data_IF_114728411697
#
_entry.id   IF_114728411697
#
_cell.length_a   1.000
_cell.length_b   1.000
_cell.length_c   1.000
_cell.angle_alpha   90.00
_cell.angle_beta   90.00
_cell.angle_gamma   90.00
#
_symmetry.space_group_name_H-M   'P 1'
#
loop_
_entity.id
_entity.type
_entity.pdbx_description
1 polymer ?
#
# COMPACT_ATOMS: atom_id res chain seq x y z
N UNK A 1 -25.26 -14.23 17.58
CA UNK A 1 -25.83 -14.44 16.39
C UNK A 1 -26.34 -13.38 16.34
N UNK A 2 -27.21 -12.71 16.97
CA UNK A 2 -28.27 -12.32 17.29
C UNK A 2 -27.72 -10.34 16.34
N UNK A 3 -26.30 -10.36 17.00
CA UNK A 3 -25.68 -9.05 16.60
C UNK A 3 -25.24 -8.74 15.59
N UNK A 4 -24.61 -10.17 14.63
CA UNK A 4 -23.94 -10.48 13.78
C UNK A 4 -25.26 -9.96 12.07
N UNK A 5 -26.51 -10.66 13.04
CA UNK A 5 -27.84 -10.19 12.14
C UNK A 5 -28.33 -8.80 12.06
N UNK A 6 -28.19 -8.31 12.90
CA UNK A 6 -27.93 -6.60 12.99
C UNK A 6 -27.06 -5.60 12.02
N UNK A 7 -26.11 -6.18 12.31
CA UNK A 7 -25.14 -5.44 11.56
C UNK A 7 -24.95 -5.68 10.14
N UNK A 8 -25.43 -6.83 9.53
CA UNK A 8 -25.84 -7.23 8.34
C UNK A 8 -26.73 -6.31 8.22
N UNK A 9 -28.27 -6.23 8.81
CA UNK A 9 -29.47 -5.13 8.41
C UNK A 9 -29.13 -3.95 8.06
N UNK A 10 -28.22 -3.32 9.19
CA UNK A 10 -27.85 -2.00 9.05
C UNK A 10 -26.90 -1.89 7.99
N UNK A 11 -26.26 -2.32 7.70
CA UNK A 11 -25.38 -2.26 6.41
C UNK A 11 -25.98 -2.47 4.75
N UNK A 12 -27.41 -3.61 5.03
CA UNK A 12 -28.17 -3.87 3.90
C UNK A 12 -28.66 -2.23 3.51
N UNK A 13 -29.41 -2.00 4.89
CA UNK A 13 -30.47 -0.58 4.83
C UNK A 13 -29.56 0.64 4.08
N UNK A 14 -27.92 0.76 4.94
CA UNK A 14 -27.43 2.09 4.20
C UNK A 14 -27.14 1.76 2.67
N UNK A 15 -27.12 0.53 2.12
CA UNK A 15 -26.90 -0.03 0.87
C UNK A 15 -25.12 0.01 0.79
N UNK A 16 -24.81 -0.43 1.55
CA UNK A 16 -23.04 -0.58 1.70
C UNK A 16 -23.14 -2.91 0.94
N UNK A 17 -24.08 -3.18 1.63
CA UNK A 17 -24.25 -4.56 0.86
C UNK A 17 -25.24 -4.97 0.43
N UNK A 18 -25.88 -5.82 -0.60
CA UNK A 18 -26.98 -5.97 -0.97
C UNK A 18 -27.32 -7.88 -1.25
N UNK A 19 -28.29 -8.10 -1.34
CA UNK A 19 -28.44 -9.79 -1.15
C UNK A 19 -27.97 -10.08 -2.62
N UNK A 20 -27.06 -11.73 -2.89
CA UNK A 20 -26.78 -11.72 -3.97
C UNK A 20 -27.74 -12.48 -4.37
N UNK A 21 -27.76 -12.51 -5.95
CA UNK A 21 -28.62 -12.89 -6.94
C UNK A 21 -28.49 -14.23 -7.30
N UNK A 22 -26.87 -14.87 -6.91
CA UNK A 22 -26.84 -16.26 -7.57
C UNK A 22 -26.45 -16.88 -6.75
N UNK A 23 -26.37 -16.46 -5.07
CA UNK A 23 -26.06 -17.16 -3.87
C UNK A 23 -27.21 -16.86 -2.94
N UNK A 24 -27.50 -17.76 -1.92
CA UNK A 24 -27.86 -17.25 -0.35
C UNK A 24 -27.46 -16.55 0.13
N UNK A 25 -26.32 -15.56 -0.10
CA UNK A 25 -25.13 -14.75 0.68
C UNK A 25 -25.62 -13.06 0.22
N UNK A 26 -24.80 -12.59 0.78
CA UNK A 26 -24.35 -11.20 0.80
C UNK A 26 -23.35 -10.78 -0.56
N UNK A 27 -23.14 -10.01 -0.89
CA UNK A 27 -22.70 -8.90 -2.09
C UNK A 27 -22.66 -7.63 -1.44
N UNK A 28 -21.10 -7.02 -1.83
CA UNK A 28 -20.68 -5.52 -1.66
C UNK A 28 -21.50 -4.79 -2.87
N UNK A 29 -21.82 -3.60 -2.20
CA UNK A 29 -22.47 -2.58 -3.47
C UNK A 29 -21.24 -1.68 -3.88
N UNK A 30 -21.47 -0.77 -5.07
CA UNK A 30 -20.38 0.22 -5.55
C UNK A 30 -20.15 1.58 -4.23
N UNK A 31 -21.08 1.47 -3.43
CA UNK A 31 -21.05 2.46 -2.38
C UNK A 31 -19.83 1.95 -1.69
N UNK A 32 -19.04 1.57 -1.21
CA UNK A 32 -18.11 0.94 -0.64
C UNK A 32 -16.82 1.67 -1.89
N UNK A 33 -16.99 1.38 -3.07
CA UNK A 33 -15.89 1.60 -3.93
C UNK A 33 -16.22 3.69 -4.10
N UNK A 34 -17.36 3.83 -4.42
CA UNK A 34 -17.32 5.21 -4.33
C UNK A 34 -16.99 5.98 -2.85
N UNK A 35 -16.89 5.35 -1.40
CA UNK A 35 -16.31 6.28 -0.26
C UNK A 35 -15.00 5.95 -0.48
N UNK A 36 -14.35 5.00 -1.14
CA UNK A 36 -12.89 4.53 -1.45
C UNK A 36 -12.08 5.87 -2.47
N UNK A 37 -12.89 5.93 -3.42
CA UNK A 37 -12.86 6.83 -4.41
C UNK A 37 -12.89 8.56 -4.37
N UNK A 38 -14.18 8.56 -3.55
CA UNK A 38 -14.11 10.00 -2.99
C UNK A 38 -13.76 10.34 -1.79
N UNK A 39 -12.24 9.90 -1.28
CA UNK A 39 -11.54 10.35 -0.61
C UNK A 39 -10.61 11.10 -0.87
N UNK A 40 -10.72 12.69 -0.65
CA UNK A 40 -9.86 13.38 -1.65
C UNK A 40 -8.58 13.78 -1.60
N UNK A 41 -7.26 13.10 -0.28
CA UNK A 41 -6.03 13.16 -0.37
C UNK A 41 -5.74 11.90 -1.39
N UNK A 42 -6.59 10.60 -1.68
CA UNK A 42 -6.78 9.66 -2.63
C UNK A 42 -6.76 10.01 -4.22
N UNK A 43 -8.03 10.83 -4.04
CA UNK A 43 -8.33 11.33 -5.53
C UNK A 43 -7.19 12.24 -6.39
N UNK A 44 -6.84 13.22 -5.48
CA UNK A 44 -5.83 13.86 -6.02
C UNK A 44 -4.27 13.43 -6.80
N UNK A 45 -3.66 12.28 -5.53
CA UNK A 45 -2.61 11.51 -5.57
C UNK A 45 -2.90 10.64 -6.86
N UNK A 46 -4.11 9.98 -6.72
CA UNK A 46 -4.34 8.78 -8.58
C UNK A 46 -4.27 10.23 -9.36
N UNK A 47 -4.98 11.30 -9.62
CA UNK A 47 -5.44 12.09 -10.67
C UNK A 47 -3.90 12.45 -11.29
N UNK A 48 -2.99 12.95 -10.22
CA UNK A 48 -1.23 13.83 -10.70
C UNK A 48 -0.45 12.54 -10.69
N UNK A 49 -0.83 11.11 -9.83
CA UNK A 49 0.61 9.96 -10.04
C UNK A 49 0.56 9.45 -11.11
N UNK A 50 -0.89 8.82 -11.34
CA UNK A 50 -1.28 7.69 -12.24
C UNK A 50 -0.49 8.02 -13.66
N UNK A 51 -0.16 9.76 -14.48
CA UNK A 51 0.10 9.02 -15.74
C UNK A 51 1.78 9.07 -15.68
N UNK A 52 2.10 9.66 -14.35
CA UNK A 52 3.45 9.84 -13.81
C UNK A 52 4.00 8.20 -13.87
N UNK A 53 3.28 7.30 -13.06
CA UNK A 53 3.55 6.19 -13.26
C UNK A 53 3.54 5.20 -14.33
N UNK A 54 2.29 5.66 -15.28
CA UNK A 54 2.55 5.20 -16.71
C UNK A 54 3.78 5.08 -17.04
N UNK A 55 4.03 6.25 -17.34
CA UNK A 55 5.46 7.19 -18.02
C UNK A 55 6.40 6.20 -17.81
N UNK A 56 6.57 6.33 -16.15
CA UNK A 56 7.59 5.87 -15.52
C UNK A 56 7.35 4.19 -16.15
N UNK A 57 7.02 3.03 -15.85
CA UNK A 57 6.48 2.06 -16.33
C UNK A 57 6.79 1.68 -17.47
N UNK A 58 6.22 2.16 -19.05
CA UNK A 58 6.53 2.21 -19.97
C UNK A 58 8.48 2.76 -20.06
N UNK A 59 8.52 3.92 -20.12
CA UNK A 59 10.46 4.12 -19.93
C UNK A 59 11.35 2.76 -19.29
N UNK A 60 10.79 2.46 -18.26
CA UNK A 60 11.51 1.52 -17.70
C UNK A 60 11.58 0.05 -17.90
N UNK A 61 10.35 -0.40 -18.57
CA UNK A 61 10.08 -1.49 -18.88
C UNK A 61 9.84 -2.54 -17.78
N UNK A 62 9.37 -1.71 -16.65
CA UNK A 62 9.06 -2.15 -14.71
C UNK A 62 7.62 -1.61 -14.80
N UNK A 63 6.80 -2.73 -13.58
CA UNK A 63 5.38 -2.00 -13.26
C UNK A 63 5.89 -1.45 -11.60
N UNK A 64 5.19 -0.27 -11.66
CA UNK A 64 5.22 0.43 -10.06
C UNK A 64 3.99 0.79 -9.86
N UNK A 65 3.78 0.98 -7.84
CA UNK A 65 2.71 1.36 -7.55
C UNK A 65 2.70 2.14 -6.44
N UNK A 66 1.64 2.95 -6.19
CA UNK A 66 1.67 3.53 -4.92
C UNK A 66 1.32 3.13 -3.54
N UNK A 67 1.85 2.62 -2.33
CA UNK A 67 1.08 2.41 -1.42
C UNK A 67 1.12 3.60 -0.35
N UNK A 68 0.07 3.60 0.38
CA UNK A 68 -0.32 4.34 2.12
C UNK A 68 -0.66 3.49 3.14
N UNK A 69 -0.35 4.39 3.67
CA UNK A 69 -0.29 3.53 5.26
C UNK A 69 -1.64 3.73 5.66
N UNK A 70 -1.80 2.46 6.74
CA UNK A 70 -3.45 2.10 6.86
C UNK A 70 -3.43 1.09 8.09
N UNK A 71 -2.96 2.20 9.77
CA UNK A 71 -2.44 2.01 11.15
C UNK A 71 -1.12 1.20 10.71
N UNK A 72 -1.30 -0.30 11.26
CA UNK A 72 -0.23 -0.55 11.12
C UNK A 72 0.57 -1.74 10.00
N UNK A 73 -0.30 -1.61 8.94
CA UNK A 73 -0.15 -2.20 7.50
C UNK A 73 0.41 -0.78 6.37
N UNK A 74 0.87 -1.22 4.97
CA UNK A 74 0.37 -0.72 3.88
C UNK A 74 -0.86 -1.08 3.23
N UNK A 75 -1.39 0.15 2.30
CA UNK A 75 -2.21 -0.46 0.98
C UNK A 75 -2.17 -0.28 0.03
N UNK A 76 -2.11 -0.88 -0.98
CA UNK A 76 -1.95 -0.33 -2.20
C UNK A 76 -3.49 0.14 -3.09
N UNK A 77 -2.63 1.71 -3.83
CA UNK A 77 -4.28 2.45 -4.06
C UNK A 77 -3.80 2.49 -5.45
N UNK A 78 -2.58 2.55 -5.76
CA UNK A 78 -2.66 2.10 -7.53
C UNK A 78 -1.16 1.58 -8.06
N UNK A 79 -1.72 1.21 -9.44
CA UNK A 79 -0.54 0.54 -10.35
C UNK A 79 -0.13 0.61 -11.72
N UNK A 80 0.99 0.85 -12.19
CA UNK A 80 0.72 1.11 -13.25
C UNK A 80 1.73 -0.21 -13.44
N UNK A 81 1.16 -1.36 -14.82
CA UNK A 81 1.65 -2.27 -15.25
C UNK A 81 2.88 -2.30 -16.14
N UNK A 82 3.64 -3.10 -16.25
CA UNK A 82 5.18 -2.88 -17.00
C UNK A 82 4.49 -3.24 -18.89
N UNK A 83 4.67 -2.93 -19.78
CA UNK A 83 4.19 -3.26 -21.45
C UNK A 83 4.96 -4.49 -21.54
N UNK A 84 5.71 -5.18 -20.84
CA UNK A 84 6.37 -6.26 -20.67
C UNK A 84 5.42 -7.37 -20.72
N UNK A 85 5.51 -8.72 -21.39
CA UNK A 85 4.63 -9.90 -21.46
C UNK A 85 4.56 -10.44 -20.35
N UNK A 86 5.36 -10.24 -19.77
CA UNK A 86 5.84 -11.37 -18.19
C UNK A 86 5.99 -9.35 -17.40
N UNK A 87 5.51 -9.65 -15.92
CA UNK A 87 5.98 -8.37 -15.01
C UNK A 87 5.50 -8.97 -14.18
N UNK A 88 5.95 -8.61 -12.70
CA UNK A 88 5.84 -8.55 -11.73
C UNK A 88 4.84 -7.36 -11.05
N UNK A 89 3.88 -7.51 -10.48
CA UNK A 89 3.01 -6.00 -9.93
C UNK A 89 2.21 -7.10 -8.89
N UNK A 90 1.74 -5.49 -7.76
CA UNK A 90 1.39 -6.11 -6.74
C UNK A 90 0.02 -5.27 -6.88
N UNK A 91 -1.47 -6.05 -6.75
CA UNK A 91 -2.93 -5.52 -6.79
C UNK A 91 -3.10 -4.40 -6.40
N UNK A 92 -3.91 -3.85 -6.61
CA UNK A 92 -4.69 -2.80 -5.98
C UNK A 92 -5.51 -3.28 -4.58
N UNK A 93 -4.93 -3.01 -3.73
CA UNK A 93 -5.77 -3.35 -2.48
C UNK A 93 -5.10 -4.01 -1.68
N UNK A 94 -3.96 -4.93 -1.91
CA UNK A 94 -2.91 -4.97 -1.46
C UNK A 94 -2.54 -5.11 -0.24
N UNK A 95 -2.65 -5.52 1.26
CA UNK A 95 -2.17 -5.29 2.22
C UNK A 95 -1.00 -6.32 2.68
N UNK A 96 0.07 -4.89 3.74
CA UNK A 96 1.05 -6.24 4.51
C UNK A 96 1.34 -5.23 5.51
N UNK A 97 1.97 -5.99 6.55
CA UNK A 97 2.02 -5.19 7.81
C UNK A 97 3.57 -4.13 7.18
N UNK A 98 3.43 -2.92 7.84
CA UNK A 98 4.34 -1.82 7.57
C UNK A 98 5.78 -2.07 7.48
N UNK A 99 6.60 -3.17 8.06
CA UNK A 99 7.67 -3.38 8.02
C UNK A 99 7.92 -4.28 7.21
N UNK A 100 6.67 -5.12 6.35
CA UNK A 100 7.56 -6.51 5.88
C UNK A 100 7.81 -5.71 4.39
N UNK A 101 7.43 -4.57 3.74
CA UNK A 101 7.93 -3.96 2.93
C UNK A 101 8.46 -2.88 2.45
N UNK A 102 9.18 -2.85 1.38
CA UNK A 102 9.86 -1.45 1.31
C UNK A 102 9.22 -0.20 0.99
N UNK A 103 8.66 -0.13 0.68
CA UNK A 103 7.44 1.36 0.91
C UNK A 103 6.83 1.03 2.25
N UNK A 104 6.57 0.08 2.75
CA UNK A 104 6.22 0.13 4.74
C UNK A 104 7.72 1.00 5.14
N UNK A 105 8.43 -0.35 4.82
CA UNK A 105 9.75 0.44 5.75
C UNK A 105 9.87 2.41 5.79
N UNK A 106 9.83 2.91 4.55
CA UNK A 106 9.95 4.16 3.80
C UNK A 106 8.74 4.77 4.64
N UNK A 107 7.66 4.54 4.78
CA UNK A 107 6.69 5.32 5.10
C UNK A 107 6.85 5.35 6.62
N UNK A 108 7.07 3.90 7.10
CA UNK A 108 7.03 4.28 8.99
C UNK A 108 8.45 4.97 9.29
N UNK A 109 9.64 5.41 8.45
CA UNK A 109 10.68 5.75 8.76
C UNK A 109 10.34 7.67 9.28
N UNK A 110 9.43 7.75 7.78
CA UNK A 110 9.03 9.56 7.69
C UNK A 110 8.07 9.83 8.89
N UNK A 111 7.29 8.97 9.69
CA UNK A 111 6.29 9.17 10.66
C UNK A 111 7.27 9.67 11.54
N UNK A 112 5.87 10.70 12.29
CA UNK A 112 6.08 11.20 13.96
C UNK A 112 6.81 9.96 14.65
N UNK A 113 7.38 10.60 15.95
CA UNK A 113 8.10 9.04 16.74
C UNK A 113 6.29 8.96 17.52
N UNK A 114 5.68 9.58 18.08
CA UNK A 114 4.27 8.85 18.65
C UNK A 114 3.91 8.14 17.38
N UNK A 115 3.50 8.61 16.37
CA UNK A 115 2.80 7.64 15.15
C UNK A 115 3.47 6.29 15.28
N UNK A 116 4.63 6.17 15.05
CA UNK A 116 5.70 5.08 14.69
C UNK A 116 5.37 3.99 16.29
N UNK A 117 5.86 5.10 17.11
CA UNK A 117 5.12 4.33 18.99
C UNK A 117 3.82 3.36 18.49
N UNK A 118 2.69 4.21 18.29
CA UNK A 118 1.47 3.27 18.10
C UNK A 118 1.36 2.50 17.12
N UNK A 119 2.05 2.46 15.64
CA UNK A 119 2.00 1.29 14.76
C UNK A 119 2.67 0.48 15.26
N UNK A 120 4.04 0.19 16.40
CA UNK A 120 4.77 -0.80 17.07
C UNK A 120 3.88 -1.41 17.91
N UNK A 121 3.05 -0.79 18.39
CA UNK A 121 1.85 -1.23 19.37
C UNK A 121 0.84 -2.51 18.96
N UNK A 122 0.31 -1.75 18.20
CA UNK A 122 -0.48 -2.22 16.86
C UNK A 122 0.36 -3.76 16.03
N UNK A 123 1.14 -3.34 15.45
CA UNK A 123 2.11 -4.82 15.16
C UNK A 123 2.31 -5.66 16.14
N UNK A 124 2.61 -5.27 17.17
CA UNK A 124 3.36 -6.39 18.27
C UNK A 124 1.53 -7.35 18.99
N UNK A 125 0.19 -6.58 18.42
CA UNK A 125 -0.76 -6.89 19.40
C UNK A 125 -1.24 -8.18 17.84
N UNK A 126 -1.14 -8.13 16.98
CA UNK A 126 -1.76 -8.63 16.06
C UNK A 126 -0.96 -9.41 15.29
N UNK A 127 0.83 -9.89 15.50
CA UNK A 127 1.59 -10.46 14.84
C UNK A 127 2.17 -11.59 16.36
N UNK A 128 3.03 -12.70 15.83
CA UNK A 128 3.71 -13.39 17.11
C UNK A 128 4.92 -12.62 16.84
N UNK A 129 5.81 -12.72 18.58
CA UNK A 129 6.90 -12.31 18.61
C UNK A 129 8.11 -13.20 17.40
N UNK A 130 7.68 -14.28 16.64
CA UNK A 130 8.27 -14.84 15.94
C UNK A 130 8.20 -14.03 14.68
N UNK A 131 7.10 -14.06 13.96
CA UNK A 131 7.11 -12.70 13.42
C UNK A 131 7.90 -11.42 13.06
N UNK A 132 7.55 -11.06 14.09
CA UNK A 132 8.47 -9.94 14.35
C UNK A 132 10.25 -9.60 14.73
N UNK A 133 10.71 -11.12 14.95
CA UNK A 133 12.13 -11.51 14.72
C UNK A 133 12.19 -11.32 13.61
N UNK A 134 11.68 -11.99 13.00
CA UNK A 134 12.43 -11.98 11.29
C UNK A 134 12.51 -10.65 11.10
N UNK A 135 11.84 -9.81 11.47
CA UNK A 135 12.15 -8.23 11.24
C UNK A 135 13.96 -7.69 11.34
N UNK A 136 14.36 -7.59 10.25
CA UNK A 136 16.31 -7.18 10.45
C UNK A 136 16.26 -5.34 10.12
N UNK A 137 16.03 -5.33 11.31
CA UNK A 137 16.37 -3.97 11.51
C UNK A 137 17.88 -3.12 10.34
N UNK A 138 18.72 -3.96 10.71
CA UNK A 138 20.04 -3.69 10.04
C UNK A 138 19.35 -3.33 8.13
N UNK A 139 18.78 -4.48 7.98
CA UNK A 139 18.05 -4.42 6.53
C UNK A 139 17.28 -3.39 6.02
N UNK A 140 16.44 -3.10 6.91
CA UNK A 140 15.74 -1.58 7.25
C UNK A 140 16.63 -0.78 7.51
N UNK A 141 17.82 -0.65 7.96
CA UNK A 141 18.95 0.78 7.84
C UNK A 141 19.63 0.46 6.49
N UNK A 142 19.86 -0.37 6.11
CA UNK A 142 20.29 -0.79 4.70
C UNK A 142 19.56 -0.27 3.56
N UNK A 143 18.78 -0.23 3.45
CA UNK A 143 17.56 -0.07 2.67
C UNK A 143 17.08 1.72 2.73
N UNK A 144 17.06 1.83 3.64
CA UNK A 144 17.30 3.61 3.98
C UNK A 144 18.26 4.27 3.68
N UNK A 145 19.38 3.98 3.81
CA UNK A 145 20.60 4.04 3.07
C UNK A 145 20.75 4.17 2.04
N UNK A 146 20.95 3.13 1.26
CA UNK A 146 21.27 2.89 -0.05
C UNK A 146 19.82 4.16 -0.38
N UNK A 147 18.46 4.04 -0.36
CA UNK A 147 17.63 5.20 -0.75
C UNK A 147 18.25 6.46 -0.68
N UNK A 148 19.04 7.24 0.69
CA UNK A 148 19.39 8.14 0.42
C UNK A 148 20.16 8.21 -0.05
N UNK A 149 21.33 7.52 -0.07
CA UNK A 149 22.59 7.82 -0.97
C UNK A 149 22.04 7.64 -2.25
N UNK A 150 21.30 7.22 -2.86
CA UNK A 150 20.23 7.54 -4.15
C UNK A 150 20.15 8.99 -4.33
N UNK A 151 19.33 9.51 -3.78
CA UNK A 151 18.90 10.79 -3.75
C UNK A 151 19.92 11.91 -3.30
N UNK A 152 21.00 11.91 -2.59
CA UNK A 152 21.85 12.44 -2.06
C UNK A 152 22.85 12.76 -3.72
N UNK A 153 23.13 11.45 -4.53
CA UNK A 153 23.55 11.62 -5.83
C UNK A 153 22.85 12.52 -6.99
N UNK A 154 21.61 12.24 -6.69
CA UNK A 154 20.93 13.19 -8.19
C UNK A 154 19.97 13.90 -7.06
N UNK A 155 19.81 15.36 -7.26
CA UNK A 155 19.12 16.48 -6.95
C UNK A 155 18.36 16.83 -8.11
N UNK A 156 17.31 15.62 -7.92
CA UNK A 156 16.27 15.78 -9.18
C UNK A 156 14.56 14.97 -8.01
N UNK A 157 14.09 16.27 -8.36
CA UNK A 157 12.43 15.90 -7.72
C UNK A 157 12.09 15.06 -7.19
N UNK A 158 11.57 14.87 -5.66
CA UNK A 158 11.04 14.34 -4.85
C UNK A 158 10.20 13.08 -5.21
N UNK A 159 9.17 13.25 -6.11
CA UNK A 159 8.24 12.61 -6.47
C UNK A 159 8.62 11.65 -7.52
N UNK A 160 9.83 11.47 -8.30
CA UNK A 160 10.47 10.78 -9.08
C UNK A 160 11.69 9.51 -8.52
N UNK A 161 11.80 10.49 -6.79
CA UNK A 161 13.03 9.40 -6.74
C UNK A 161 11.94 8.27 -5.52
N UNK A 162 11.00 8.38 -5.30
CA UNK A 162 10.12 7.50 -4.21
C UNK A 162 9.96 6.22 -5.34
N UNK A 163 9.49 6.32 -6.25
CA UNK A 163 9.21 4.88 -7.23
C UNK A 163 10.32 4.82 -7.81
N UNK A 164 11.11 5.31 -8.28
CA UNK A 164 12.63 5.02 -8.74
C UNK A 164 13.65 4.29 -7.86
N UNK A 165 12.84 4.36 -6.68
CA UNK A 165 13.91 3.82 -5.60
C UNK A 165 13.12 2.50 -5.12
N UNK A 166 11.76 2.27 -5.36
CA UNK A 166 10.59 0.89 -5.31
C UNK A 166 11.14 -0.05 -6.58
N UNK A 167 11.95 0.69 -7.86
CA UNK A 167 12.05 0.26 -9.09
C UNK A 167 13.32 -0.62 -9.16
N UNK A 168 14.22 0.48 -8.84
CA UNK A 168 15.96 -0.13 -8.53
C UNK A 168 15.70 -1.44 -7.23
N UNK A 169 15.20 -1.41 -6.35
CA UNK A 169 15.42 -2.49 -4.98
C UNK A 169 14.09 -3.50 -5.25
N UNK A 170 13.66 -3.91 -6.48
CA UNK A 170 12.82 -4.99 -6.66
C UNK A 170 13.94 -5.61 -7.69
N UNK A 171 14.58 -4.79 -8.19
CA UNK A 171 15.86 -5.37 -9.29
C UNK A 171 16.77 -5.93 -8.22
N UNK A 172 17.29 -5.88 -6.93
CA UNK A 172 18.33 -5.99 -6.00
C UNK A 172 17.93 -7.09 -5.37
N UNK A 173 16.62 -7.54 -5.40
CA UNK A 173 16.44 -9.37 -4.55
C UNK A 173 16.89 -10.42 -5.46
N UNK A 174 17.25 -10.37 -6.52
CA UNK A 174 17.47 -11.48 -7.40
C UNK A 174 18.60 -11.66 -7.23
#
# INVERSE_FOLDING_TARGET
>A
NAEIYRMILVLEQRGYIEKSEDTDGYQVTRKLLQLGTEHEPIKDILEYAYPIMRKLADETSMSCHIAVESQDQIVVIARAESPNLMSYSVRVGYRRPILYSASGQILFVHQEAEKKESMLKMLANHHSESELNEFDLYQMLLTITKIYHFQYRKSVQFLTTTLQAYVLWSHLQF
#
